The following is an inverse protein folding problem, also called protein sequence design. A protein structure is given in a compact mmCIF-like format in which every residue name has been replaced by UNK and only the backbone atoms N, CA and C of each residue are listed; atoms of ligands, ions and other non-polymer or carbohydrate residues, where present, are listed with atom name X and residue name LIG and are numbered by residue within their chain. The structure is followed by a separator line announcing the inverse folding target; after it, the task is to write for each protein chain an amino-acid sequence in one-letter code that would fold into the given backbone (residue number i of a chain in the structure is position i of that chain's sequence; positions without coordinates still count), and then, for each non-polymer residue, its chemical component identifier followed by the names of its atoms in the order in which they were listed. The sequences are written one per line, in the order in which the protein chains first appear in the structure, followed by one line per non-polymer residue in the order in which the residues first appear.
data_IF_445468748575
#
_entry.id   IF_445468748575
#
_cell.length_a   1.000
_cell.length_b   1.000
_cell.length_c   1.000
_cell.angle_alpha   90.00
_cell.angle_beta   90.00
_cell.angle_gamma   90.00
#
_symmetry.space_group_name_H-M   'P 1'
#
loop_
_entity.id
_entity.type
_entity.pdbx_description
1 polymer ?
#
# COMPACT_ATOMS: atom_id res chain seq x y z
N UNK A 1 22.86 -38.53 22.46
CA UNK A 1 22.98 -37.07 21.67
C UNK A 1 23.71 -37.28 20.10
N UNK A 2 22.56 -36.64 19.30
CA UNK A 2 22.78 -36.44 17.56
C UNK A 2 23.33 -35.29 17.71
N UNK A 3 24.66 -34.98 17.47
CA UNK A 3 25.19 -33.92 16.65
C UNK A 3 24.90 -33.47 15.53
N UNK A 4 24.12 -32.21 15.06
CA UNK A 4 24.40 -31.39 13.68
C UNK A 4 25.48 -30.74 13.42
N UNK A 5 25.80 -31.18 11.63
CA UNK A 5 26.99 -30.94 11.23
C UNK A 5 26.58 -30.13 10.35
N UNK A 6 26.21 -28.80 10.61
CA UNK A 6 26.14 -27.72 9.38
C UNK A 6 27.54 -27.71 8.38
N UNK A 7 27.19 -28.02 7.22
CA UNK A 7 27.54 -27.95 6.45
C UNK A 7 27.56 -26.80 5.53
N UNK A 8 28.41 -25.83 5.80
CA UNK A 8 28.23 -24.23 5.21
C UNK A 8 28.82 -24.74 3.96
N UNK A 9 27.93 -24.86 2.38
CA UNK A 9 28.37 -24.82 1.01
C UNK A 9 28.63 -23.53 0.70
N UNK A 10 30.12 -22.90 0.43
CA UNK A 10 30.25 -21.39 -0.32
C UNK A 10 29.40 -21.30 -1.30
N UNK A 11 28.68 -20.59 -1.29
CA UNK A 11 27.46 -19.89 -2.29
C UNK A 11 28.39 -19.15 -3.46
N UNK A 12 28.98 -19.81 -4.45
CA UNK A 12 29.93 -19.26 -5.37
C UNK A 12 28.84 -17.80 -5.89
N UNK A 13 28.60 -16.43 -5.41
CA UNK A 13 27.85 -15.21 -6.21
C UNK A 13 28.48 -15.13 -7.44
N UNK A 14 27.57 -15.81 -8.46
CA UNK A 14 28.02 -15.06 -9.37
C UNK A 14 27.47 -13.41 -10.13
N UNK A 15 28.27 -12.67 -10.65
CA UNK A 15 27.80 -11.57 -10.74
C UNK A 15 26.50 -11.26 -11.34
N UNK A 16 25.41 -10.51 -11.02
CA UNK A 16 24.30 -10.42 -11.17
C UNK A 16 24.66 -9.18 -12.42
N UNK A 17 25.18 -9.22 -13.72
CA UNK A 17 24.59 -7.86 -14.27
C UNK A 17 23.15 -6.99 -14.19
N UNK A 18 23.78 -6.00 -13.45
CA UNK A 18 22.04 -5.10 -13.73
C UNK A 18 21.51 -4.65 -14.85
N UNK A 19 20.34 -5.56 -14.74
CA UNK A 19 19.85 -4.68 -16.08
C UNK A 19 19.17 -3.75 -15.30
N UNK A 20 19.65 -2.22 -15.77
CA UNK A 20 18.69 -1.07 -15.57
C UNK A 20 17.60 -1.52 -16.04
N UNK A 21 16.26 -1.45 -15.35
CA UNK A 21 14.94 -2.31 -16.11
C UNK A 21 14.36 -0.65 -15.70
N UNK A 22 14.68 -0.18 -16.87
CA UNK A 22 13.87 1.16 -17.27
C UNK A 22 12.34 1.18 -16.73
N UNK A 23 11.76 1.33 -15.96
CA UNK A 23 10.13 1.72 -15.78
C UNK A 23 9.54 1.65 -16.58
N UNK A 24 8.44 0.26 -17.09
CA UNK A 24 7.77 0.63 -18.58
C UNK A 24 6.62 1.33 -18.39
N UNK A 25 6.74 2.49 -18.30
CA UNK A 25 5.53 3.39 -18.37
C UNK A 25 4.14 2.80 -18.52
N UNK A 26 3.74 2.62 -17.71
CA UNK A 26 2.21 1.76 -17.51
C UNK A 26 1.23 2.92 -18.34
N UNK A 27 0.88 1.69 -19.19
CA UNK A 27 -0.40 2.65 -20.28
C UNK A 27 -1.54 2.90 -19.25
N UNK A 28 -1.78 4.59 -19.97
CA UNK A 28 -2.75 4.59 -19.00
C UNK A 28 -4.06 4.08 -19.07
N UNK A 29 -4.88 3.57 -18.01
CA UNK A 29 -5.45 2.44 -18.04
C UNK A 29 -6.49 3.52 -18.00
N UNK A 30 -7.36 3.18 -19.26
CA UNK A 30 -9.18 3.73 -19.01
C UNK A 30 -9.70 3.32 -17.84
N UNK A 31 -9.61 2.87 -16.33
CA UNK A 31 -10.01 2.39 -16.01
C UNK A 31 -10.90 3.38 -15.01
N UNK A 32 -11.95 3.58 -14.83
CA UNK A 32 -12.58 5.04 -13.49
C UNK A 32 -11.66 4.53 -12.66
N UNK A 33 -10.93 5.56 -12.19
CA UNK A 33 -10.05 5.43 -11.03
C UNK A 33 -8.50 5.15 -11.08
N UNK A 34 -8.48 5.03 -11.93
CA UNK A 34 -6.89 4.65 -12.42
C UNK A 34 -5.49 5.48 -11.69
N UNK A 35 -6.21 6.58 -12.14
CA UNK A 35 -5.46 7.79 -11.15
C UNK A 35 -5.74 8.47 -9.72
N UNK A 36 -4.68 8.45 -8.94
CA UNK A 36 -5.02 8.65 -8.15
C UNK A 36 -5.16 9.99 -7.95
N UNK A 37 -6.46 10.78 -7.15
CA UNK A 37 -6.51 11.96 -7.03
C UNK A 37 -7.71 12.66 -7.90
N UNK A 38 -8.44 10.74 -8.45
CA UNK A 38 -9.74 11.46 -9.58
C UNK A 38 -10.67 10.21 -8.65
N UNK A 39 -10.49 9.88 -7.55
CA UNK A 39 -11.57 9.50 -6.58
C UNK A 39 -12.52 10.37 -6.16
N UNK A 40 -13.72 9.74 -6.33
CA UNK A 40 -14.74 10.94 -5.70
C UNK A 40 -14.84 11.53 -4.78
N UNK A 41 -15.17 11.93 -3.85
CA UNK A 41 -15.23 12.57 -2.52
C UNK A 41 -16.48 11.65 -1.51
N UNK A 42 -15.82 11.50 -0.55
CA UNK A 42 -16.77 10.58 0.23
C UNK A 42 -18.43 10.85 0.25
N UNK A 43 -18.38 12.08 0.61
CA UNK A 43 -20.05 12.63 0.12
C UNK A 43 -20.65 12.29 -0.72
N UNK A 44 -19.86 12.50 -2.64
CA UNK A 44 -20.03 11.76 -3.41
C UNK A 44 -20.70 10.15 -3.30
N UNK A 45 -19.59 9.53 -2.44
CA UNK A 45 -20.06 8.27 -2.86
C UNK A 45 -21.58 8.03 -1.76
N UNK A 46 -21.57 8.66 -0.61
CA UNK A 46 -22.61 8.30 0.24
C UNK A 46 -23.70 8.91 -0.06
N UNK A 47 -24.11 9.34 -1.51
CA UNK A 47 -24.87 10.29 -1.74
C UNK A 47 -25.34 9.16 -2.97
N UNK A 48 -24.61 8.09 -3.66
CA UNK A 48 -25.31 7.61 -4.45
C UNK A 48 -25.94 6.23 -3.76
N UNK A 49 -26.85 6.00 -4.19
CA UNK A 49 -28.27 4.75 -3.94
C UNK A 49 -27.51 3.43 -4.45
N UNK A 50 -26.52 3.20 -5.37
CA UNK A 50 -26.14 1.93 -5.53
C UNK A 50 -25.04 1.50 -4.20
N UNK A 51 -24.22 2.14 -4.19
CA UNK A 51 -23.20 2.76 -2.94
C UNK A 51 -23.73 1.97 -1.79
N UNK A 52 -24.97 3.03 -1.23
CA UNK A 52 -25.48 2.60 -0.09
C UNK A 52 -26.59 1.34 -0.03
N UNK A 53 -26.84 0.91 -1.00
CA UNK A 53 -27.67 -0.18 -1.40
C UNK A 53 -26.29 -1.69 -1.20
N UNK A 54 -25.45 -1.76 -1.40
CA UNK A 54 -24.50 -2.66 -1.08
C UNK A 54 -24.11 -2.23 -0.08
N UNK A 55 -23.74 -0.84 0.58
CA UNK A 55 -22.89 -0.91 2.48
C UNK A 55 -24.55 -1.61 3.19
N UNK A 56 -25.61 -2.00 2.52
CA UNK A 56 -26.68 -2.36 3.33
C UNK A 56 -26.32 -3.99 2.81
N UNK A 57 -26.35 -4.28 1.78
CA UNK A 57 -25.87 -5.95 1.84
C UNK A 57 -24.59 -6.16 2.43
N UNK A 58 -23.79 -5.99 2.66
CA UNK A 58 -22.32 -5.93 3.31
C UNK A 58 -22.65 -5.43 5.33
N UNK A 59 -23.37 -5.20 5.35
CA UNK A 59 -23.65 -4.76 6.55
C UNK A 59 -22.77 -3.36 6.99
N UNK A 60 -22.05 -2.45 6.01
CA UNK A 60 -21.35 -1.55 6.48
C UNK A 60 -22.66 -0.32 7.01
N UNK A 61 -22.39 0.22 7.96
CA UNK A 61 -23.00 1.63 8.47
C UNK A 61 -22.49 2.79 7.38
N UNK A 62 -22.90 3.85 7.30
CA UNK A 62 -22.35 4.83 6.94
C UNK A 62 -21.17 5.56 8.48
N UNK A 63 -21.56 5.59 9.62
CA UNK A 63 -21.07 5.61 10.74
C UNK A 63 -19.74 5.22 10.33
N UNK A 64 -19.96 3.90 10.85
CA UNK A 64 -18.59 2.83 10.34
C UNK A 64 -17.22 2.97 9.42
N UNK A 65 -18.41 3.58 8.40
CA UNK A 65 -17.60 4.10 7.28
C UNK A 65 -16.63 5.15 7.55
N UNK A 66 -16.95 6.02 7.73
CA UNK A 66 -16.74 7.87 8.56
C UNK A 66 -15.50 7.21 9.31
N UNK A 67 -15.93 6.62 10.37
CA UNK A 67 -14.67 6.19 11.20
C UNK A 67 -13.73 5.50 10.71
N UNK A 68 -13.90 4.80 10.23
CA UNK A 68 -12.75 4.09 9.39
C UNK A 68 -11.65 5.01 8.52
N UNK A 69 -12.40 5.37 7.48
CA UNK A 69 -11.51 6.84 7.10
C UNK A 69 -10.88 7.53 7.74
N UNK A 70 -11.34 8.27 8.74
CA UNK A 70 -10.62 9.11 9.82
C UNK A 70 -9.84 8.16 10.27
N UNK A 71 -10.08 7.01 10.78
CA UNK A 71 -8.89 6.66 11.62
C UNK A 71 -7.56 6.50 10.31
N UNK A 72 -7.82 5.99 9.65
CA UNK A 72 -6.69 5.31 8.49
C UNK A 72 -6.00 7.07 8.66
N UNK A 73 -6.66 8.06 7.98
CA UNK A 73 -6.30 9.42 7.40
C UNK A 73 -5.49 9.90 8.74
N UNK A 74 -5.86 9.74 9.80
CA UNK A 74 -5.26 10.15 11.23
C UNK A 74 -3.95 9.07 11.32
N UNK A 75 -3.92 7.61 11.12
CA UNK A 75 -2.64 6.63 10.83
C UNK A 75 -1.77 7.47 10.19
N UNK A 76 -2.04 7.85 8.44
CA UNK A 76 -1.12 7.96 7.58
C UNK A 76 -0.83 9.45 7.55
N UNK A 77 -1.46 10.59 8.26
CA UNK A 77 -0.25 11.34 9.17
C UNK A 77 0.18 11.54 10.18
N UNK A 78 0.13 10.56 10.76
CA UNK A 78 1.44 10.21 12.08
C UNK A 78 2.09 9.46 11.38
N UNK A 79 1.96 8.58 10.47
CA UNK A 79 3.23 7.51 9.66
C UNK A 79 3.81 8.29 8.61
N UNK A 80 3.32 9.76 8.59
CA UNK A 80 4.54 10.56 7.57
C UNK A 80 5.21 10.84 7.92
N UNK A 81 6.10 10.75 9.41
CA UNK A 81 7.13 11.27 9.99
C UNK A 81 8.11 10.07 9.86
N UNK A 82 8.65 9.61 8.65
CA UNK A 82 10.10 8.49 8.52
C UNK A 82 10.87 9.37 9.20
N UNK A 83 11.48 8.98 10.54
CA UNK A 83 12.98 9.68 11.36
C UNK A 83 13.81 9.35 10.15
N UNK A 84 14.33 10.84 9.92
CA UNK A 84 15.36 11.43 9.13
C UNK A 84 16.25 10.34 9.55
N UNK A 85 16.94 9.90 8.69
CA UNK A 85 18.02 8.84 8.73
C UNK A 85 19.37 9.20 9.87
N UNK A 86 19.49 9.07 10.38
CA UNK A 86 20.64 9.52 11.76
C UNK A 86 21.43 9.31 10.42
N UNK A 87 22.07 10.29 10.14
CA UNK A 87 23.92 10.67 9.49
C UNK A 87 24.70 9.78 10.48
N UNK A 88 25.34 8.77 10.96
CA UNK A 88 26.34 8.30 11.50
C UNK A 88 27.73 8.86 10.86
N UNK A 89 28.14 10.20 10.90
CA UNK A 89 29.06 10.81 10.23
C UNK A 89 29.36 11.94 11.07
N UNK A 90 29.98 12.00 12.21
CA UNK A 90 30.99 12.31 12.79
C UNK A 90 31.71 12.84 13.84
#
# INVERSE_FOLDING_TARGET
MLGFTLDVQPQQKKPVRSRFVVPKRRQPRNEPYAIAGVEPAIEEILSDPIACALMRCDGVSEATLRTLLTSVRTSLRVGVREPAAADPGQ
#
